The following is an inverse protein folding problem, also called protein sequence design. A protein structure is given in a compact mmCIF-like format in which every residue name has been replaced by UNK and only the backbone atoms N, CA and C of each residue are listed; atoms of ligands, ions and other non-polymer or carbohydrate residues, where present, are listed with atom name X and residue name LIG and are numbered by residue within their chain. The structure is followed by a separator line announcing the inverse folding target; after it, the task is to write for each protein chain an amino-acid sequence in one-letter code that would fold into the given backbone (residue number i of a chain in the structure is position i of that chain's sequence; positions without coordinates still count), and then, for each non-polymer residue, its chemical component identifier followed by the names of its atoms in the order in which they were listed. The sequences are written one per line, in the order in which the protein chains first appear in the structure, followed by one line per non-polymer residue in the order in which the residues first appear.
data_IF_469981113411
#
_entry.id   IF_469981113411
#
_cell.length_a   1.000
_cell.length_b   1.000
_cell.length_c   1.000
_cell.angle_alpha   90.00
_cell.angle_beta   90.00
_cell.angle_gamma   90.00
#
_symmetry.space_group_name_H-M   'P 1'
#
loop_
_entity.id
_entity.type
_entity.pdbx_description
1 polymer ?
#
# COMPACT_ATOMS: atom_id res chain seq x y z
N UNK A 1 36.32 -56.81 10.81
CA UNK A 1 35.67 -56.06 9.77
C UNK A 1 34.25 -56.53 9.40
N UNK A 2 33.52 -56.23 8.74
CA UNK A 2 32.33 -54.75 8.68
C UNK A 2 31.35 -55.15 8.72
N UNK A 3 30.23 -54.19 9.44
CA UNK A 3 28.87 -54.40 10.17
C UNK A 3 28.24 -54.29 8.33
N UNK A 4 27.16 -54.58 8.56
CA UNK A 4 25.61 -54.53 7.64
C UNK A 4 25.03 -53.54 8.20
N UNK A 5 24.75 -52.17 8.06
CA UNK A 5 23.53 -51.43 8.67
C UNK A 5 22.05 -51.46 8.02
N UNK A 6 21.01 -51.79 8.27
CA UNK A 6 20.17 -51.63 7.84
C UNK A 6 19.76 -49.97 8.04
N UNK A 7 19.40 -49.78 6.54
CA UNK A 7 18.88 -48.56 6.38
C UNK A 7 17.47 -48.20 6.63
N UNK A 8 16.78 -47.76 7.72
CA UNK A 8 15.34 -47.53 7.56
C UNK A 8 15.30 -45.77 7.11
N UNK A 9 14.73 -45.91 5.74
CA UNK A 9 14.01 -44.34 5.27
C UNK A 9 13.27 -44.10 6.13
N UNK A 10 13.72 -43.13 6.90
CA UNK A 10 12.45 -42.32 7.59
C UNK A 10 11.76 -41.18 6.48
N UNK A 11 10.83 -41.19 6.16
CA UNK A 11 10.00 -40.06 5.55
C UNK A 11 9.87 -38.89 5.93
N UNK A 12 10.85 -38.12 5.51
CA UNK A 12 10.23 -36.80 6.67
C UNK A 12 9.03 -36.16 5.86
N UNK A 13 8.02 -36.26 6.39
CA UNK A 13 6.58 -34.97 6.05
C UNK A 13 7.17 -33.59 6.49
N UNK A 14 7.82 -33.05 5.18
CA UNK A 14 7.79 -31.47 5.23
C UNK A 14 6.38 -31.18 4.98
N UNK A 15 6.00 -30.75 6.41
CA UNK A 15 5.01 -29.74 6.11
C UNK A 15 4.94 -28.23 5.82
N UNK A 16 4.71 -28.25 4.56
CA UNK A 16 4.89 -26.90 3.81
C UNK A 16 4.05 -25.90 4.84
N UNK A 17 4.39 -25.02 5.59
CA UNK A 17 4.00 -24.06 6.03
C UNK A 17 3.54 -22.62 4.87
N UNK A 18 1.61 -23.33 4.86
CA UNK A 18 1.08 -22.04 4.02
C UNK A 18 1.84 -20.58 4.48
N UNK A 19 2.21 -20.31 3.44
CA UNK A 19 2.92 -18.56 3.68
C UNK A 19 1.96 -18.00 3.59
N UNK A 20 0.96 -17.51 4.98
CA UNK A 20 -0.07 -16.52 4.88
C UNK A 20 0.48 -15.45 3.89
N UNK A 21 0.55 -14.95 2.93
CA UNK A 21 0.89 -13.57 2.04
C UNK A 21 1.08 -12.65 3.58
N UNK A 22 1.91 -11.82 3.14
CA UNK A 22 3.29 -11.02 4.25
C UNK A 22 2.49 -9.62 3.82
N UNK A 23 0.91 -9.43 4.38
CA UNK A 23 0.81 -8.33 4.63
C UNK A 23 0.85 -7.75 5.99
N UNK A 24 0.65 -6.24 5.90
CA UNK A 24 0.84 -5.74 7.43
C UNK A 24 -0.24 -5.91 7.94
N UNK A 25 0.45 -5.86 9.57
CA UNK A 25 -0.52 -6.39 11.09
C UNK A 25 -1.39 -5.10 11.24
N UNK A 26 -0.41 -3.86 10.86
CA UNK A 26 -0.94 -2.77 11.26
C UNK A 26 -1.24 -1.83 10.37
N UNK A 27 -1.86 -0.81 10.46
CA UNK A 27 -2.36 0.35 9.22
C UNK A 27 -1.14 1.15 9.09
N UNK A 28 -0.10 2.13 9.64
CA UNK A 28 0.62 2.88 9.62
C UNK A 28 1.72 2.19 9.01
N UNK A 29 2.56 1.18 8.93
CA UNK A 29 3.63 0.01 7.72
C UNK A 29 3.16 -0.14 6.68
N UNK A 30 1.97 -0.38 6.57
CA UNK A 30 1.19 -0.76 5.18
C UNK A 30 0.97 0.11 4.14
N UNK A 31 0.42 2.01 4.75
CA UNK A 31 0.54 2.80 4.50
C UNK A 31 2.02 3.00 3.71
N UNK A 32 2.68 3.31 4.95
CA UNK A 32 4.37 3.86 4.59
C UNK A 32 4.82 2.52 3.13
N UNK A 33 4.34 1.45 3.52
CA UNK A 33 5.23 0.61 2.36
C UNK A 33 4.71 0.86 1.12
N UNK A 34 3.07 1.53 1.13
CA UNK A 34 2.69 1.67 -0.11
C UNK A 34 3.08 2.71 -0.84
N UNK A 35 3.39 3.74 -0.24
CA UNK A 35 3.77 5.29 -0.64
C UNK A 35 5.48 5.26 -0.71
N UNK A 36 5.91 4.12 -0.15
CA UNK A 36 7.62 3.84 -0.62
C UNK A 36 7.56 3.03 -2.15
N UNK A 37 6.67 2.28 -1.92
CA UNK A 37 6.64 1.59 -3.34
C UNK A 37 5.83 2.34 -4.68
N UNK A 38 4.65 3.00 -4.65
CA UNK A 38 4.18 4.05 -5.32
C UNK A 38 5.00 5.06 -5.93
N UNK A 39 5.77 5.86 -5.02
CA UNK A 39 6.56 6.72 -5.51
C UNK A 39 8.13 6.11 -6.36
N UNK A 40 8.13 5.18 -5.71
CA UNK A 40 9.45 4.13 -6.51
C UNK A 40 8.78 3.63 -7.87
N UNK A 41 7.74 3.74 -8.11
CA UNK A 41 7.54 3.45 -9.55
C UNK A 41 7.07 4.79 -10.25
N UNK A 42 6.58 5.66 -9.75
CA UNK A 42 6.53 6.88 -10.60
C UNK A 42 8.09 7.13 -11.17
N UNK A 43 8.83 7.23 -9.94
CA UNK A 43 10.67 7.78 -10.24
C UNK A 43 11.04 6.82 -11.54
N UNK A 44 10.09 5.55 -11.55
CA UNK A 44 10.87 4.57 -12.62
C UNK A 44 10.01 4.98 -13.90
N UNK A 45 9.26 5.65 -14.13
CA UNK A 45 8.59 6.26 -15.24
C UNK A 45 7.60 5.00 -15.61
N UNK A 46 6.87 4.61 -14.70
CA UNK A 46 5.61 3.66 -14.84
C UNK A 46 4.62 4.00 -13.96
N UNK A 47 3.58 3.61 -14.46
CA UNK A 47 2.13 4.06 -13.97
C UNK A 47 1.41 2.67 -12.98
N UNK A 48 1.76 2.81 -11.81
CA UNK A 48 1.17 2.05 -10.61
C UNK A 48 0.05 1.64 -10.66
N UNK A 49 -1.07 2.07 -11.56
CA UNK A 49 -2.61 1.51 -11.68
C UNK A 49 -2.75 0.59 -12.74
N UNK A 50 -1.72 0.62 -14.05
CA UNK A 50 -1.95 0.09 -14.93
C UNK A 50 -1.02 -0.96 -15.11
N UNK A 51 0.36 -0.54 -14.95
CA UNK A 51 1.57 -1.65 -15.34
C UNK A 51 2.10 -2.69 -13.62
N UNK A 52 1.24 -2.22 -12.61
CA UNK A 52 1.50 -3.49 -11.96
C UNK A 52 0.45 -3.12 -10.64
N UNK A 53 -1.22 -3.57 -11.25
CA UNK A 53 -2.06 -3.47 -10.27
C UNK A 53 -1.80 -4.53 -9.07
N UNK A 54 -1.17 -5.96 -10.01
CA UNK A 54 -1.19 -6.73 -8.95
C UNK A 54 -0.08 -6.93 -7.34
N UNK A 55 0.80 -5.90 -6.79
CA UNK A 55 1.35 -5.49 -6.38
C UNK A 55 0.68 -4.07 -5.67
N UNK A 56 -0.79 -3.34 -6.35
CA UNK A 56 -1.09 -2.71 -5.80
C UNK A 56 -2.33 -3.48 -4.91
N UNK A 57 -2.67 -4.51 -5.36
CA UNK A 57 -3.58 -5.11 -4.75
C UNK A 57 -3.15 -5.72 -2.91
N UNK A 58 -1.75 -5.68 -3.08
CA UNK A 58 -1.43 -5.60 -1.37
C UNK A 58 -1.86 -4.76 -0.62
N UNK A 59 -1.55 -3.54 -1.34
CA UNK A 59 -2.20 -2.19 -0.27
C UNK A 59 -3.17 -1.92 -0.25
N UNK A 60 -4.34 -1.75 -1.56
CA UNK A 60 -5.42 -1.18 -1.86
C UNK A 60 -6.42 -1.96 -2.11
N UNK A 61 -7.49 -1.70 -1.16
CA UNK A 61 -8.73 -2.60 -1.90
C UNK A 61 -8.96 -3.11 -3.36
N UNK A 62 -9.85 -3.84 -3.28
CA UNK A 62 -10.30 -3.90 -4.69
C UNK A 62 -11.63 -2.87 -4.93
N UNK A 63 -12.34 -2.80 -4.07
CA UNK A 63 -13.03 -1.67 -3.92
C UNK A 63 -12.77 -0.35 -4.47
N UNK A 64 -11.70 0.21 -3.78
CA UNK A 64 -11.55 1.58 -4.17
C UNK A 64 -10.10 1.47 -5.47
N UNK A 65 -9.42 0.52 -5.72
CA UNK A 65 -8.89 0.32 -7.46
C UNK A 65 -9.73 0.26 -8.57
N UNK A 66 -11.34 -0.01 -7.80
CA UNK A 66 -12.38 -0.54 -9.20
C UNK A 66 -13.53 1.25 -9.13
N UNK A 67 -13.26 1.75 -7.98
CA UNK A 67 -13.77 3.52 -7.88
C UNK A 67 -12.49 4.25 -9.07
N UNK A 68 -11.69 3.82 -8.90
CA UNK A 68 -10.30 4.66 -9.41
C UNK A 68 -10.66 4.71 -11.14
N UNK A 69 -10.78 3.28 -10.90
CA UNK A 69 -10.73 2.76 -12.81
C UNK A 69 -11.89 3.41 -13.25
N UNK A 70 -13.26 3.29 -12.71
CA UNK A 70 -14.20 4.11 -13.10
C UNK A 70 -14.04 5.68 -13.84
N UNK A 71 -13.60 6.10 -12.67
CA UNK A 71 -13.44 7.49 -12.78
C UNK A 71 -12.78 8.13 -13.34
N UNK A 72 -11.46 7.17 -13.94
CA UNK A 72 -10.33 7.46 -15.04
C UNK A 72 -11.37 7.28 -16.53
N UNK A 73 -11.85 6.33 -16.67
CA UNK A 73 -12.82 6.11 -18.17
C UNK A 73 -13.82 7.05 -17.82
N UNK A 74 -14.63 7.97 -17.13
CA UNK A 74 -15.37 8.86 -17.32
C UNK A 74 -15.29 9.94 -18.26
N UNK A 75 -15.74 10.51 -18.63
CA UNK A 75 -15.67 11.89 -19.41
C UNK A 75 -14.76 12.59 -18.91
N UNK A 76 -14.69 12.82 -17.23
CA UNK A 76 -13.93 14.24 -16.27
C UNK A 76 -12.53 13.51 -16.13
N UNK A 77 -12.40 12.13 -15.94
CA UNK A 77 -11.35 11.62 -15.84
C UNK A 77 -10.22 11.43 -14.25
N UNK A 78 -9.29 11.15 -14.26
CA UNK A 78 -9.08 12.06 -12.75
C UNK A 78 -8.34 13.79 -13.21
N UNK A 79 -8.52 14.39 -12.29
CA UNK A 79 -8.01 15.90 -12.39
C UNK A 79 -6.52 15.90 -12.12
N UNK A 80 -6.14 15.08 -11.04
CA UNK A 80 -4.60 14.91 -10.34
C UNK A 80 -4.42 13.23 -10.11
N UNK A 81 -3.33 12.66 -9.37
CA UNK A 81 -3.39 11.26 -9.13
C UNK A 81 -4.08 11.17 -7.77
N UNK A 82 -4.68 9.77 -7.68
CA UNK A 82 -5.44 9.99 -6.42
C UNK A 82 -4.94 9.93 -5.44
N UNK A 83 -3.84 9.34 -5.15
CA UNK A 83 -3.36 9.06 -3.75
C UNK A 83 -2.25 10.05 -3.58
N UNK A 84 -1.73 10.87 -4.49
CA UNK A 84 -0.73 12.11 -3.99
C UNK A 84 -1.73 13.18 -3.86
N UNK A 85 -3.06 13.41 -4.10
CA UNK A 85 -3.73 14.68 -4.79
C UNK A 85 -3.14 15.72 -5.00
N UNK A 86 -2.21 15.47 -6.35
CA UNK A 86 -1.26 16.09 -6.49
C UNK A 86 -0.83 16.09 -7.88
N UNK A 87 -0.71 16.62 -9.57
CA UNK A 87 -0.49 16.78 -10.32
C UNK A 87 0.63 16.19 -10.70
N UNK A 88 2.00 15.91 -9.62
CA UNK A 88 2.69 15.33 -9.98
C UNK A 88 3.86 15.29 -8.40
N UNK A 89 4.97 14.36 -8.48
CA UNK A 89 5.12 14.03 -7.19
C UNK A 89 6.78 15.28 -7.03
N UNK A 90 7.34 14.94 -5.88
CA UNK A 90 8.42 15.88 -5.67
C UNK A 90 9.73 15.28 -5.47
N UNK A 91 10.45 15.23 -5.79
CA UNK A 91 11.95 14.19 -5.56
C UNK A 91 12.42 13.92 -4.26
N UNK A 92 11.89 15.19 -3.04
CA UNK A 92 12.29 14.50 -1.83
C UNK A 92 11.20 13.62 -1.44
N UNK A 93 9.87 13.81 -1.87
CA UNK A 93 8.94 12.93 -1.18
C UNK A 93 9.11 11.15 -1.38
N UNK A 94 10.17 10.69 -2.27
CA UNK A 94 11.18 9.71 -2.51
C UNK A 94 11.62 9.11 -0.79
N UNK A 95 12.16 10.22 0.10
CA UNK A 95 12.91 9.87 1.13
C UNK A 95 12.10 10.23 1.93
N UNK A 96 11.24 11.07 2.00
CA UNK A 96 10.76 12.36 3.27
C UNK A 96 9.60 11.64 3.66
N UNK A 97 9.24 10.19 3.31
CA UNK A 97 7.51 9.76 3.78
C UNK A 97 6.96 9.93 4.95
N UNK A 98 6.34 10.62 5.92
CA UNK A 98 6.18 10.29 7.82
C UNK A 98 4.42 9.68 7.76
N UNK A 99 4.52 8.77 8.04
CA UNK A 99 3.09 8.21 8.27
C UNK A 99 2.26 8.67 9.66
N UNK A 100 1.30 9.39 10.27
CA UNK A 100 0.95 9.40 11.98
C UNK A 100 0.01 8.08 12.37
N UNK A 101 0.30 8.23 13.87
CA UNK A 101 -0.03 7.19 14.42
C UNK A 101 -1.39 7.02 14.19
N UNK A 102 -2.05 5.43 13.42
CA UNK A 102 -3.04 5.51 13.16
C UNK A 102 -4.49 5.48 14.15
N UNK A 103 -5.20 6.31 14.09
CA UNK A 103 -6.70 5.94 14.87
C UNK A 103 -7.30 4.74 14.53
N UNK A 104 -7.46 3.52 14.83
CA UNK A 104 -7.90 2.34 14.62
C UNK A 104 -9.62 2.69 15.19
N UNK A 105 -10.18 1.78 14.59
CA UNK A 105 -11.19 1.66 14.87
C UNK A 105 -12.17 0.12 14.72
N UNK A 106 -11.76 -0.62 14.99
CA UNK A 106 -12.29 -2.03 14.45
C UNK A 106 -11.63 -2.47 14.14
N UNK A 107 -12.15 -2.40 12.26
CA UNK A 107 -11.41 -2.98 11.16
C UNK A 107 -11.52 -1.91 10.44
N UNK A 108 -11.53 -0.84 11.04
CA UNK A 108 -11.01 0.96 10.12
C UNK A 108 -9.66 1.54 10.90
N UNK A 109 -9.31 2.30 9.91
CA UNK A 109 -7.82 2.89 10.72
C UNK A 109 -7.78 4.49 9.59
N UNK A 110 -7.44 5.65 10.21
CA UNK A 110 -7.66 6.51 9.43
C UNK A 110 -5.93 6.83 10.54
N UNK A 111 -5.53 7.16 9.34
CA UNK A 111 -4.02 7.90 9.41
C UNK A 111 -3.44 8.94 8.48
N UNK A 112 -2.90 10.27 8.55
CA UNK A 112 -2.17 11.16 7.68
C UNK A 112 -0.96 10.89 7.19
N UNK A 113 -0.65 11.14 6.06
CA UNK A 113 0.43 10.97 5.18
C UNK A 113 1.34 12.59 4.95
N UNK A 114 2.30 12.62 5.39
CA UNK A 114 3.38 14.04 4.68
C UNK A 114 4.20 13.25 3.77
N UNK A 115 4.38 13.86 2.37
CA UNK A 115 5.25 13.64 2.34
C UNK A 115 5.91 15.10 1.05
N UNK A 116 7.25 14.76 1.24
CA UNK A 116 7.93 16.09 1.83
C UNK A 116 8.43 16.60 3.63
N UNK A 117 9.41 17.88 3.18
CA UNK A 117 9.63 18.04 4.14
C UNK A 117 9.99 19.54 4.61
N UNK A 118 9.50 20.16 2.86
CA UNK A 118 10.03 21.76 2.30
C UNK A 118 8.67 22.40 2.25
N UNK A 119 8.52 23.81 3.11
CA UNK A 119 6.93 24.09 3.05
C UNK A 119 6.05 24.24 2.02
N UNK A 120 6.86 24.55 1.02
CA UNK A 120 6.14 24.86 -0.40
C UNK A 120 5.54 23.92 -1.42
N UNK A 121 6.25 22.44 -1.26
CA UNK A 121 6.31 21.16 -1.88
C UNK A 121 5.85 19.78 -0.75
N UNK A 122 5.49 20.11 0.45
CA UNK A 122 5.20 19.26 1.17
C UNK A 122 3.76 19.12 0.59
N UNK A 123 3.39 17.98 0.84
CA UNK A 123 1.94 17.40 0.86
C UNK A 123 1.03 16.85 1.34
N UNK A 124 0.38 16.75 2.12
CA UNK A 124 -0.53 16.21 2.96
C UNK A 124 -1.59 15.55 2.81
N UNK A 125 -1.93 14.18 2.98
CA UNK A 125 -3.32 13.49 2.12
C UNK A 125 -3.88 12.90 3.92
N UNK A 126 -4.60 12.85 4.17
CA UNK A 126 -5.59 11.57 5.11
C UNK A 126 -6.01 10.00 4.33
N UNK A 127 -5.40 9.16 4.72
CA UNK A 127 -5.56 7.96 4.45
C UNK A 127 -6.72 7.32 5.64
N UNK A 128 -7.81 6.47 4.46
CA UNK A 128 -8.57 5.61 5.45
C UNK A 128 -8.32 4.52 4.80
N UNK A 129 -7.81 3.22 6.02
CA UNK A 129 -7.95 2.00 6.14
C UNK A 129 -8.88 1.12 6.27
N UNK A 130 -9.28 -0.30 5.73
CA UNK A 130 -10.09 -1.24 6.10
C UNK A 130 -8.88 -2.39 6.07
N UNK A 131 -9.34 -3.48 7.14
CA UNK A 131 -8.99 -4.57 7.37
C UNK A 131 -9.61 -5.75 6.84
N UNK A 132 -9.22 -5.98 5.41
CA UNK A 132 -9.68 -6.97 4.44
C UNK A 132 -8.88 -8.27 4.70
N UNK A 133 -9.70 -9.42 4.88
CA UNK A 133 -9.35 -10.84 5.37
C UNK A 133 -8.27 -10.26 6.06
N UNK A 134 -8.05 -9.79 7.14
CA UNK A 134 -6.31 -9.48 8.22
C UNK A 134 -5.72 -8.59 7.66
N UNK A 135 -6.10 -8.18 6.71
CA UNK A 135 -4.77 -7.50 5.64
C UNK A 135 -5.13 -6.07 5.93
N UNK A 136 -4.53 -5.25 6.25
CA UNK A 136 -4.59 -3.46 6.45
C UNK A 136 -4.45 -3.36 5.16
N UNK A 137 -5.54 -2.35 4.10
CA UNK A 137 -5.57 -1.71 2.99
C UNK A 137 -6.21 -0.45 2.93
N UNK A 138 -5.66 0.48 2.01
CA UNK A 138 -6.14 1.81 1.96
C UNK A 138 -7.06 1.41 1.05
N UNK A 139 -8.32 2.19 1.79
CA UNK A 139 -9.77 2.10 0.58
C UNK A 139 -10.16 3.57 0.59
N UNK A 140 -9.54 4.69 1.09
CA UNK A 140 -9.75 5.88 0.68
C UNK A 140 -8.72 7.07 0.96
N UNK A 141 -8.20 8.05 -0.12
CA UNK A 141 -7.53 8.73 -0.07
C UNK A 141 -8.20 10.57 -0.05
N UNK A 142 -7.95 11.52 0.80
CA UNK A 142 -8.77 12.68 0.41
C UNK A 142 -7.86 13.70 1.03
N UNK A 143 -7.75 14.85 0.06
CA UNK A 143 -6.91 15.95 0.47
C UNK A 143 -6.94 16.47 2.06
N UNK A 144 -6.18 16.69 2.17
CA UNK A 144 -6.09 17.36 3.85
C UNK A 144 -7.34 18.88 3.43
N UNK A 145 -7.14 19.88 2.28
CA UNK A 145 -7.69 20.87 1.69
C UNK A 145 -9.22 20.77 1.78
N UNK A 146 -9.82 19.68 1.25
CA UNK A 146 -11.09 19.46 0.65
C UNK A 146 -11.76 18.86 2.62
N UNK A 147 -11.20 19.30 3.39
CA UNK A 147 -11.85 18.75 4.78
C UNK A 147 -12.98 20.45 5.20
N UNK A 148 -12.47 21.23 4.59
CA UNK A 148 -12.92 22.69 5.20
C UNK A 148 -14.35 23.07 4.72
N UNK A 149 -15.48 21.84 5.28
CA UNK A 149 -16.78 22.34 5.03
C UNK A 149 -17.85 21.88 6.49
#
# INVERSE_FOLDING_TARGET
MRMLFCSLLAAVAMHQSVALADCASSPKPATQAFYSWYLQTFSEDKDPLTDNVAEMKKYVSDSLITKIKKQMASPDGLEEDYFLKAQDYMDEWLTQIKVSEPQVQGSSAKEQVTLGNTPDTTQIVDVRMIKDKGCWKIDEVISTADQSD
#
